data_IF_338723094849
#
_entry.id   IF_338723094849
#
_cell.length_a   1.000
_cell.length_b   1.000
_cell.length_c   1.000
_cell.angle_alpha   90.00
_cell.angle_beta   90.00
_cell.angle_gamma   90.00
#
_symmetry.space_group_name_H-M   'P 1'
#
loop_
_entity.id
_entity.type
_entity.pdbx_description
1 polymer ?
#
# COMPACT_ATOMS: atom_id res chain seq x y z
N UNK A 1 -24.90 25.17 11.20
CA UNK A 1 -23.92 24.53 12.11
C UNK A 1 -24.38 22.94 12.45
N UNK A 2 -24.20 21.95 12.43
CA UNK A 2 -24.97 20.91 12.94
C UNK A 2 -24.18 20.83 14.08
N UNK A 3 -25.32 20.50 15.52
CA UNK A 3 -25.06 20.43 16.82
C UNK A 3 -23.84 19.31 16.72
N UNK A 4 -22.20 19.53 17.51
CA UNK A 4 -21.54 18.74 17.46
C UNK A 4 -21.37 17.25 18.29
N UNK A 5 -21.35 16.81 17.77
CA UNK A 5 -21.61 14.81 17.96
C UNK A 5 -20.23 14.62 19.00
N UNK A 6 -20.02 13.71 19.81
CA UNK A 6 -19.21 12.75 20.77
C UNK A 6 -19.19 11.49 20.13
N UNK A 7 -18.01 11.24 19.73
CA UNK A 7 -17.59 10.28 20.02
C UNK A 7 -16.55 9.84 20.86
N UNK A 8 -16.69 8.04 20.80
CA UNK A 8 -16.08 7.45 22.51
C UNK A 8 -14.94 6.36 22.05
N UNK A 9 -14.06 5.96 23.12
CA UNK A 9 -13.29 5.16 22.88
C UNK A 9 -13.04 4.58 24.11
N UNK A 10 -12.26 3.05 24.32
CA UNK A 10 -12.14 2.19 25.40
C UNK A 10 -10.85 1.31 25.27
N UNK A 11 -10.48 1.21 24.23
CA UNK A 11 -9.06 0.86 23.87
C UNK A 11 -7.64 1.63 23.97
N UNK A 12 -7.90 2.65 24.06
CA UNK A 12 -6.66 3.47 24.76
C UNK A 12 -6.86 3.51 25.88
N UNK A 13 -6.26 3.18 26.75
CA UNK A 13 -5.90 3.19 28.34
C UNK A 13 -5.04 4.03 28.18
N UNK A 14 -5.34 5.43 29.20
CA UNK A 14 -4.40 6.68 29.16
C UNK A 14 -4.82 7.84 28.40
N UNK A 15 -5.58 7.37 27.44
CA UNK A 15 -5.98 8.37 26.64
C UNK A 15 -7.41 9.19 26.54
N UNK A 16 -7.68 10.40 26.39
CA UNK A 16 -9.10 10.93 26.63
C UNK A 16 -10.22 10.17 26.34
N UNK A 17 -11.15 9.72 26.68
CA UNK A 17 -12.53 8.53 26.67
C UNK A 17 -13.27 9.40 25.49
N UNK A 18 -13.20 10.65 25.28
CA UNK A 18 -14.33 11.25 24.40
C UNK A 18 -13.64 12.59 23.79
N UNK A 19 -13.82 13.24 22.34
CA UNK A 19 -13.88 13.75 21.58
C UNK A 19 -14.93 14.39 20.89
N UNK A 20 -14.88 15.26 20.86
CA UNK A 20 -16.17 16.70 20.52
C UNK A 20 -15.87 16.75 19.32
N UNK A 21 -17.22 16.37 18.07
CA UNK A 21 -17.02 16.76 16.32
C UNK A 21 -17.90 17.61 16.19
N UNK A 22 -16.93 18.48 15.45
CA UNK A 22 -17.91 20.04 14.88
C UNK A 22 -17.57 19.52 13.44
N UNK A 23 -18.46 19.65 12.62
CA UNK A 23 -18.75 19.55 10.63
C UNK A 23 -18.88 20.78 10.55
N UNK A 24 -17.80 21.05 9.56
CA UNK A 24 -17.96 22.06 8.32
C UNK A 24 -17.98 22.03 7.16
N UNK A 25 -18.61 22.83 6.22
CA UNK A 25 -18.39 22.64 5.29
C UNK A 25 -17.30 23.65 4.39
N UNK A 26 -16.91 23.47 3.59
CA UNK A 26 -15.43 24.32 2.99
C UNK A 26 -16.19 25.84 2.56
N UNK A 27 -17.01 26.27 2.68
CA UNK A 27 -17.47 27.57 2.94
C UNK A 27 -17.37 27.91 4.31
N UNK A 28 -17.62 27.21 5.33
CA UNK A 28 -17.30 27.69 6.36
C UNK A 28 -15.77 27.53 7.32
N UNK A 29 -15.00 27.42 5.65
CA UNK A 29 -13.53 27.22 6.69
C UNK A 29 -12.83 28.05 7.50
N UNK A 30 -13.05 29.66 7.57
CA UNK A 30 -12.97 30.69 8.21
C UNK A 30 -13.30 30.37 9.66
N UNK A 31 -14.52 29.83 10.27
CA UNK A 31 -15.40 29.27 10.91
C UNK A 31 -14.31 27.96 11.99
N UNK A 32 -13.94 27.32 11.32
CA UNK A 32 -13.08 26.28 11.19
C UNK A 32 -11.59 26.37 11.85
N UNK A 33 -11.03 27.46 11.23
CA UNK A 33 -9.92 28.02 12.02
C UNK A 33 -9.96 28.79 12.87
N UNK A 34 -10.89 29.71 12.91
CA UNK A 34 -10.93 29.91 14.77
C UNK A 34 -11.48 29.05 15.82
N UNK A 35 -12.62 28.37 15.54
CA UNK A 35 -12.50 27.42 16.64
C UNK A 35 -11.47 26.49 16.47
N UNK A 36 -10.44 25.92 15.87
CA UNK A 36 -9.24 24.96 15.46
C UNK A 36 -8.51 25.40 16.21
N UNK A 37 -8.04 26.90 15.95
CA UNK A 37 -7.27 27.54 16.77
C UNK A 37 -7.12 27.76 18.19
N UNK A 38 -8.69 28.31 18.32
CA UNK A 38 -8.52 27.71 19.77
C UNK A 38 -8.80 26.93 20.55
N UNK A 39 -9.24 25.56 19.85
CA UNK A 39 -8.41 24.72 20.35
C UNK A 39 -7.26 23.86 20.93
N UNK A 40 -6.05 24.58 19.80
CA UNK A 40 -4.91 23.85 20.21
C UNK A 40 -4.19 24.70 21.17
N UNK A 41 -3.79 23.59 22.66
CA UNK A 41 -3.34 24.11 23.86
C UNK A 41 -2.08 25.23 23.30
N UNK A 42 -1.28 24.91 24.58
CA UNK A 42 0.03 25.64 24.54
C UNK A 42 1.55 24.89 23.48
N UNK A 43 1.89 25.43 22.95
CA UNK A 43 2.81 24.58 22.56
C UNK A 43 3.99 23.55 23.10
N UNK A 44 4.42 22.55 22.89
CA UNK A 44 3.88 21.81 21.25
C UNK A 44 3.32 21.13 21.23
N UNK A 45 1.67 21.73 20.52
CA UNK A 45 0.73 21.06 20.22
C UNK A 45 0.84 20.07 18.80
N UNK A 46 0.10 19.03 19.12
CA UNK A 46 0.51 17.73 17.75
C UNK A 46 -0.94 18.09 17.36
N UNK A 47 -1.20 17.17 16.14
CA UNK A 47 -2.46 17.66 15.09
C UNK A 47 -2.52 15.96 14.50
N UNK A 48 -3.45 15.27 15.17
CA UNK A 48 -3.69 14.15 14.02
C UNK A 48 -4.55 14.65 12.88
N UNK A 49 -4.18 14.33 11.92
CA UNK A 49 -5.17 14.33 10.51
C UNK A 49 -5.54 12.96 9.33
N UNK A 50 -6.41 12.95 9.16
CA UNK A 50 -6.86 12.11 8.44
C UNK A 50 -8.11 12.88 6.84
N UNK A 51 -8.02 11.69 6.05
CA UNK A 51 -9.01 12.19 5.02
C UNK A 51 -9.91 10.79 4.36
N UNK A 52 -10.75 11.47 3.84
CA UNK A 52 -11.23 10.52 2.89
C UNK A 52 -11.57 11.12 1.62
N UNK A 53 -11.44 10.12 0.32
CA UNK A 53 -10.97 10.12 -0.94
C UNK A 53 -11.96 10.27 -1.59
N UNK A 54 -12.48 10.70 -2.88
CA UNK A 54 -13.48 10.28 -4.03
C UNK A 54 -13.41 8.58 -4.15
N UNK A 55 -14.28 7.99 -5.24
CA UNK A 55 -13.95 7.01 -5.32
C UNK A 55 -13.66 6.90 -6.64
N UNK A 56 -13.15 7.77 -7.34
CA UNK A 56 -12.56 7.98 -8.69
C UNK A 56 -11.72 9.56 -8.54
N UNK A 57 -10.34 9.24 -9.26
CA UNK A 57 -9.56 10.50 -8.94
C UNK A 57 -8.67 10.55 -7.73
N UNK A 58 -8.17 11.66 -8.00
CA UNK A 58 -7.09 12.12 -6.63
C UNK A 58 -7.73 13.32 -5.53
N UNK A 59 -9.17 13.51 -5.87
CA UNK A 59 -10.00 14.20 -4.84
C UNK A 59 -10.39 14.38 -3.45
N UNK A 60 -10.18 14.73 -2.64
CA UNK A 60 -10.67 14.29 -1.06
C UNK A 60 -11.95 15.14 -1.15
N UNK A 61 -12.66 14.43 -0.62
CA UNK A 61 -14.45 14.75 -0.18
C UNK A 61 -13.50 14.96 1.16
N UNK A 62 -13.19 14.59 2.21
CA UNK A 62 -13.25 15.19 3.95
C UNK A 62 -11.70 15.25 4.75
N UNK A 63 -11.57 15.85 5.09
CA UNK A 63 -10.18 16.45 6.18
C UNK A 63 -11.01 15.97 7.40
N UNK A 64 -10.43 15.79 8.58
CA UNK A 64 -10.47 15.51 9.63
C UNK A 64 -9.25 15.74 10.66
N UNK A 65 -9.15 16.92 10.76
CA UNK A 65 -8.18 17.42 11.89
C UNK A 65 -8.63 17.20 13.49
N UNK A 66 -7.66 16.87 14.00
CA UNK A 66 -7.90 16.07 15.39
C UNK A 66 -7.16 16.66 16.46
N UNK A 67 -7.33 17.21 17.97
CA UNK A 67 -6.89 17.41 18.91
C UNK A 67 -7.31 16.20 19.70
N UNK A 68 -6.33 15.90 21.29
CA UNK A 68 -7.20 15.17 21.84
C UNK A 68 -8.88 15.03 22.43
N UNK A 69 -9.10 16.43 22.47
CA UNK A 69 -10.70 16.24 22.72
C UNK A 69 -11.76 16.58 21.75
N UNK A 70 -10.79 17.67 20.85
CA UNK A 70 -11.99 17.84 19.93
C UNK A 70 -11.04 17.44 18.50
N UNK A 71 -12.01 17.27 17.15
CA UNK A 71 -12.39 16.40 15.85
C UNK A 71 -13.15 17.95 15.26
N UNK A 72 -12.59 18.68 14.14
CA UNK A 72 -12.63 19.45 13.20
C UNK A 72 -12.70 18.25 11.91
N UNK A 73 -14.44 18.08 11.48
CA UNK A 73 -14.05 17.62 10.21
C UNK A 73 -14.59 18.71 8.91
N UNK A 74 -13.98 18.34 8.23
CA UNK A 74 -14.19 19.59 7.14
C UNK A 74 -14.65 18.65 5.46
N UNK A 75 -15.82 19.01 5.17
CA UNK A 75 -16.30 18.26 4.23
C UNK A 75 -16.33 19.30 2.88
N UNK A 76 -16.15 18.74 1.30
CA UNK A 76 -15.52 18.96 -0.05
C UNK A 76 -16.67 18.64 -0.79
N UNK A 77 -17.64 19.53 -0.73
CA UNK A 77 -18.51 18.96 -1.85
C UNK A 77 -18.49 19.63 -3.76
N UNK A 78 -17.26 20.45 -3.42
CA UNK A 78 -16.41 21.16 -4.97
C UNK A 78 -15.22 21.47 -4.53
N UNK A 79 -14.38 21.41 -5.62
CA UNK A 79 -13.24 22.06 -5.42
C UNK A 79 -13.13 23.07 -4.72
N UNK A 80 -11.99 23.41 -3.61
CA UNK A 80 -11.47 24.66 -3.38
C UNK A 80 -11.39 25.94 -4.04
N UNK A 81 -11.92 27.00 -3.96
CA UNK A 81 -11.80 28.31 -4.86
C UNK A 81 -10.46 28.87 -3.77
N UNK A 82 -9.66 29.61 -4.56
CA UNK A 82 -8.22 30.43 -4.22
C UNK A 82 -8.32 30.66 -2.78
N UNK A 83 -8.64 31.55 -2.41
CA UNK A 83 -9.17 31.97 -1.29
C UNK A 83 -9.01 30.75 -0.17
N UNK A 84 -10.11 29.80 -0.61
CA UNK A 84 -10.04 28.62 0.19
C UNK A 84 -9.13 27.98 0.59
N UNK A 85 -7.96 27.68 -1.00
CA UNK A 85 -6.99 26.73 -0.70
C UNK A 85 -5.68 27.77 -0.20
N UNK A 86 -5.95 28.87 0.13
CA UNK A 86 -5.33 30.05 0.89
C UNK A 86 -5.47 29.64 2.35
N UNK A 87 -6.69 29.57 2.84
CA UNK A 87 -7.09 29.19 4.19
C UNK A 87 -6.43 27.96 4.68
N UNK A 88 -7.17 26.95 3.82
CA UNK A 88 -6.85 26.17 4.02
C UNK A 88 -4.86 25.49 4.12
N UNK A 89 -3.72 26.10 3.46
CA UNK A 89 -3.22 26.52 3.39
C UNK A 89 -1.91 26.56 5.03
N UNK A 90 -3.23 27.74 5.07
CA UNK A 90 -2.59 28.60 6.72
C UNK A 90 -3.28 27.58 7.80
N UNK A 91 -4.16 26.68 7.55
CA UNK A 91 -4.91 25.90 8.63
C UNK A 91 -3.67 24.83 9.13
N UNK A 92 -2.93 24.18 7.74
CA UNK A 92 -2.24 23.51 8.25
C UNK A 92 -1.05 23.64 8.36
N UNK A 93 -0.62 24.91 8.41
CA UNK A 93 0.29 25.53 9.31
C UNK A 93 0.84 25.19 10.64
N UNK A 94 0.78 24.04 11.01
CA UNK A 94 1.36 23.32 12.48
C UNK A 94 2.34 22.40 12.59
N UNK A 95 2.83 22.93 13.54
CA UNK A 95 4.37 22.10 14.12
C UNK A 95 4.77 21.22 13.82
N UNK A 96 3.77 20.34 14.45
CA UNK A 96 3.28 18.62 14.63
C UNK A 96 2.20 17.88 13.81
N UNK A 97 2.29 18.89 12.53
CA UNK A 97 1.01 17.32 12.06
C UNK A 97 1.24 16.04 11.68
N UNK A 98 0.99 15.30 12.15
CA UNK A 98 0.91 13.81 12.30
C UNK A 98 -0.10 13.06 11.62
N UNK A 99 0.06 11.71 10.84
CA UNK A 99 -1.01 11.03 10.38
C UNK A 99 0.09 9.48 10.47
N UNK A 100 -0.90 8.44 10.49
CA UNK A 100 -0.32 6.73 9.89
C UNK A 100 -0.44 6.89 8.40
N UNK A 101 0.52 6.49 7.93
CA UNK A 101 0.67 6.47 6.29
C UNK A 101 0.48 8.04 5.42
N UNK A 102 1.16 8.48 6.28
CA UNK A 102 1.54 10.12 6.18
C UNK A 102 1.65 10.33 4.67
N UNK A 103 2.89 9.93 3.98
CA UNK A 103 2.97 9.86 2.93
C UNK A 103 2.04 10.18 1.50
N UNK A 104 0.48 9.14 1.67
CA UNK A 104 -0.49 9.66 0.34
C UNK A 104 -1.46 11.01 1.38
N UNK A 105 -1.73 10.58 2.60
CA UNK A 105 -2.75 11.82 2.81
C UNK A 105 -1.96 13.32 2.57
N UNK A 106 -0.91 13.66 2.55
CA UNK A 106 0.18 14.94 2.52
C UNK A 106 0.11 15.35 0.91
N UNK A 107 0.38 14.58 0.10
CA UNK A 107 0.58 14.24 -1.16
C UNK A 107 -1.17 14.55 -2.13
N UNK A 108 -2.38 14.07 -1.60
CA UNK A 108 -3.28 14.64 -1.77
C UNK A 108 -3.22 15.99 -1.05
N UNK A 109 -3.50 15.93 -0.32
CA UNK A 109 -3.82 17.46 0.73
C UNK A 109 -2.74 18.66 -0.60
N UNK A 110 -1.51 18.46 -0.79
CA UNK A 110 -0.72 19.10 -1.54
C UNK A 110 -1.54 19.48 -2.70
N UNK A 111 -2.25 18.22 -3.42
CA UNK A 111 -2.43 18.11 -4.45
C UNK A 111 -3.76 19.14 -4.71
N UNK A 112 -5.08 19.21 -3.77
CA UNK A 112 -6.22 19.78 -3.58
C UNK A 112 -5.95 21.48 -3.41
N UNK A 113 -4.96 21.60 -2.88
CA UNK A 113 -4.32 23.15 -1.94
C UNK A 113 -3.55 23.55 -2.95
N UNK A 114 -2.47 23.38 -4.05
CA UNK A 114 -1.62 23.39 -4.72
C UNK A 114 -0.60 24.48 -3.99
N UNK A 115 -0.55 23.96 -2.96
CA UNK A 115 0.71 24.53 -1.67
C UNK A 115 1.54 23.06 -0.99
N UNK A 116 2.64 23.85 -0.65
CA UNK A 116 3.23 22.55 0.05
C UNK A 116 2.63 22.03 1.64
N UNK A 117 2.82 21.02 1.86
CA UNK A 117 2.31 20.37 2.59
C UNK A 117 3.20 19.30 3.65
N UNK A 118 3.50 19.54 4.90
CA UNK A 118 4.53 19.22 5.55
C UNK A 118 3.56 18.07 7.04
N UNK A 119 4.81 17.23 7.50
CA UNK A 119 4.47 16.18 8.72
C UNK A 119 5.02 15.11 9.08
N UNK A 120 4.64 14.57 10.14
CA UNK A 120 5.51 13.44 10.66
C UNK A 120 4.39 12.13 10.98
N UNK A 121 5.10 11.15 10.02
CA UNK A 121 4.39 9.97 9.35
C UNK A 121 4.73 8.61 10.78
N UNK A 122 3.18 8.65 11.76
CA UNK A 122 3.95 7.40 13.01
C UNK A 122 4.23 6.04 12.32
N UNK A 123 3.16 6.15 10.60
CA UNK A 123 3.56 4.66 10.53
C UNK A 123 5.23 4.09 10.16
N UNK A 124 6.32 5.20 10.34
CA UNK A 124 7.62 4.80 10.15
C UNK A 124 8.27 5.67 11.24
N UNK A 125 7.68 6.15 12.14
CA UNK A 125 8.61 6.94 13.34
C UNK A 125 9.34 6.08 14.05
N UNK A 126 9.25 4.43 14.19
CA UNK A 126 10.06 3.57 14.67
C UNK A 126 10.73 3.01 13.17
N UNK A 127 12.14 2.60 13.74
CA UNK A 127 12.94 2.11 12.94
C UNK A 127 12.28 0.19 12.68
N UNK A 128 12.07 0.36 11.65
CA UNK A 128 11.58 -1.10 11.07
C UNK A 128 10.21 -0.93 10.05
N UNK A 129 9.40 -2.13 10.20
CA UNK A 129 8.65 -2.42 8.90
C UNK A 129 7.21 -1.34 9.61
N UNK A 130 6.26 -1.03 8.53
CA UNK A 130 5.46 -0.17 8.39
C UNK A 130 4.72 -0.19 9.75
N UNK A 131 4.37 0.27 10.79
CA UNK A 131 3.24 0.01 11.96
C UNK A 131 2.20 0.39 11.79
N UNK A 132 1.41 -0.79 11.87
CA UNK A 132 0.05 -0.27 11.64
C UNK A 132 -0.32 0.63 12.84
N UNK A 133 -1.29 1.26 13.07
CA UNK A 133 -2.38 2.04 14.51
C UNK A 133 -2.57 1.57 15.50
N UNK A 134 -2.33 0.26 15.84
CA UNK A 134 -2.93 -0.81 16.82
C UNK A 134 -1.19 -1.09 17.30
N UNK A 135 -0.17 -1.24 16.30
CA UNK A 135 0.84 -1.92 16.48
C UNK A 135 1.48 -0.72 17.05
N UNK A 136 1.24 0.27 16.61
CA UNK A 136 2.03 1.53 17.49
C UNK A 136 1.94 2.01 19.10
N UNK A 137 0.11 2.22 18.80
CA UNK A 137 -0.24 2.33 19.83
C UNK A 137 0.18 1.45 21.38
N UNK A 138 -0.04 -0.09 20.73
CA UNK A 138 0.52 -1.20 21.70
C UNK A 138 1.81 -1.08 21.99
N UNK A 139 2.71 -0.68 21.66
CA UNK A 139 3.78 -0.52 21.62
C UNK A 139 4.49 0.56 22.58
N UNK A 140 3.46 1.73 22.42
CA UNK A 140 3.56 2.75 23.45
C UNK A 140 2.76 2.64 24.73
N UNK A 141 1.65 1.48 24.82
CA UNK A 141 1.17 1.05 25.91
C UNK A 141 1.06 0.23 25.63
N UNK A 142 1.26 -1.16 26.38
CA UNK A 142 0.78 -3.37 26.39
C UNK A 142 -0.36 -3.31 26.71
N UNK A 143 -1.24 -2.38 27.37
CA UNK A 143 -2.67 -2.52 27.65
C UNK A 143 -3.83 -2.02 26.35
N UNK A 144 -3.31 -1.85 25.87
CA UNK A 144 -3.70 -1.22 24.68
C UNK A 144 -3.88 -2.49 23.62
N UNK A 145 -5.15 -3.24 22.90
CA UNK A 145 -5.27 -4.25 22.28
C UNK A 145 -4.83 -3.27 20.37
N UNK A 146 -4.09 -4.00 20.21
CA UNK A 146 -3.43 -3.55 18.79
C UNK A 146 -4.94 -4.06 17.84
N UNK A 147 -4.96 -5.17 17.90
CA UNK A 147 -6.29 -5.97 17.32
C UNK A 147 -7.42 -4.77 17.19
N UNK A 148 -8.12 -4.68 18.44
CA UNK A 148 -9.38 -3.31 18.37
C UNK A 148 -9.09 -2.41 17.83
N UNK A 149 -7.78 -1.52 18.04
CA UNK A 149 -7.57 -0.81 17.25
C UNK A 149 -7.45 -0.43 15.80
N UNK A 150 -6.60 -1.65 15.03
CA UNK A 150 -6.91 -2.02 13.82
C UNK A 150 -8.37 -2.29 13.26
N UNK A 151 -8.93 -3.07 14.15
CA UNK A 151 -10.39 -3.09 13.78
C UNK A 151 -11.45 -1.88 13.51
N UNK A 152 -11.44 -0.95 15.02
CA UNK A 152 -12.03 0.19 14.47
C UNK A 152 -11.53 1.10 13.96
N UNK A 153 -9.90 1.40 13.45
CA UNK A 153 -9.81 2.21 12.46
C UNK A 153 -9.95 1.65 10.87
N UNK A 154 -10.35 0.59 10.69
CA UNK A 154 -10.90 -0.12 9.49
C UNK A 154 -12.10 0.20 9.48
N UNK A 155 -12.74 0.86 10.32
CA UNK A 155 -14.28 0.58 10.22
C UNK A 155 -15.13 -0.42 11.02
N UNK A 156 -14.61 -0.97 11.58
CA UNK A 156 -15.25 -2.06 12.54
C UNK A 156 -15.76 -3.73 11.55
N UNK A 157 -15.92 -4.71 12.06
CA UNK A 157 -16.55 -6.17 11.25
C UNK A 157 -17.80 -5.88 10.85
N UNK A 158 -18.11 -5.90 10.29
CA UNK A 158 -19.52 -5.13 9.16
C UNK A 158 -20.39 -6.51 9.70
N UNK A 159 -21.88 -6.65 10.54
CA UNK A 159 -22.74 -7.23 10.31
C UNK A 159 -23.53 -7.73 9.38
N UNK A 160 -23.39 -6.48 8.46
CA UNK A 160 -23.69 -6.87 6.88
C UNK A 160 -23.35 -5.05 6.18
N UNK A 161 -22.78 -5.08 4.92
CA UNK A 161 -22.39 -3.94 4.33
C UNK A 161 -20.75 -3.69 4.38
N UNK A 162 -20.58 -2.71 3.30
CA UNK A 162 -19.68 -1.87 3.61
C UNK A 162 -19.70 -0.43 4.49
N UNK A 163 -18.69 -1.10 5.62
CA UNK A 163 -18.65 0.27 6.77
C UNK A 163 -17.37 0.75 6.35
N UNK A 164 -17.98 2.21 6.16
CA UNK A 164 -16.99 3.42 5.69
C UNK A 164 -15.85 3.73 6.79
N UNK A 165 -14.89 3.36 7.14
CA UNK A 165 -13.63 4.20 7.85
C UNK A 165 -14.08 5.29 8.71
N UNK A 166 -13.98 5.61 9.52
CA UNK A 166 -14.66 7.00 10.75
C UNK A 166 -13.49 7.80 10.28
N UNK A 167 -13.26 8.65 9.31
CA UNK A 167 -11.91 10.09 8.99
C UNK A 167 -11.78 10.52 10.82
N UNK A 168 -12.84 11.15 11.47
CA UNK A 168 -13.25 11.62 13.03
C UNK A 168 -12.20 10.81 13.60
N UNK A 169 -12.54 9.60 13.98
CA UNK A 169 -12.02 8.37 14.47
C UNK A 169 -10.85 8.41 14.42
N UNK A 170 -10.38 8.12 12.59
CA UNK A 170 -8.84 8.00 12.49
C UNK A 170 -8.01 9.15 12.88
N UNK A 171 -8.53 10.32 12.92
CA UNK A 171 -7.77 11.56 12.81
C UNK A 171 -7.54 11.43 14.25
N UNK A 172 -8.62 11.28 15.36
CA UNK A 172 -8.34 11.00 16.72
C UNK A 172 -7.29 10.10 17.51
N UNK A 173 -7.74 9.03 16.82
CA UNK A 173 -6.90 7.91 17.32
C UNK A 173 -5.38 8.52 16.79
N UNK A 174 -4.89 9.22 16.00
CA UNK A 174 -3.93 9.61 15.47
C UNK A 174 -3.26 10.54 16.38
N UNK A 175 -4.10 11.62 17.00
CA UNK A 175 -3.55 12.78 18.03
C UNK A 175 -3.32 12.29 19.20
N UNK A 176 -4.55 11.19 19.76
CA UNK A 176 -3.88 10.57 20.77
C UNK A 176 -2.52 9.68 21.20
N UNK A 177 -2.04 8.87 19.64
CA UNK A 177 -1.29 8.38 19.13
C UNK A 177 0.17 9.33 19.39
N UNK A 178 -0.04 10.34 18.65
CA UNK A 178 1.01 11.91 18.44
C UNK A 178 1.31 12.38 20.10
N UNK A 179 0.40 12.63 20.87
CA UNK A 179 0.76 12.56 22.09
C UNK A 179 1.52 11.81 22.53
N UNK A 180 1.60 10.37 22.80
CA UNK A 180 1.91 9.28 23.27
C UNK A 180 3.46 9.53 22.87
N UNK A 181 3.79 10.06 21.25
CA UNK A 181 4.93 10.05 20.92
C UNK A 181 5.67 11.03 20.94
N UNK A 182 5.10 12.30 21.31
CA UNK A 182 5.50 13.98 21.58
C UNK A 182 6.99 14.18 21.59
N UNK A 183 7.79 13.43 21.87
CA UNK A 183 9.32 13.04 22.47
C UNK A 183 10.39 12.17 21.15
N UNK A 184 9.45 11.70 20.61
CA UNK A 184 9.76 10.93 19.79
C UNK A 184 10.15 11.48 18.13
N UNK A 185 8.72 12.49 18.02
CA UNK A 185 8.84 13.54 17.22
C UNK A 185 9.20 14.17 16.15
N UNK A 186 10.46 14.88 17.29
CA UNK A 186 11.56 15.59 16.82
C UNK A 186 12.99 14.68 16.44
N UNK A 187 12.45 13.50 16.95
CA UNK A 187 13.89 12.42 15.76
C UNK A 187 13.42 11.72 14.97
N UNK A 188 11.97 11.89 14.42
CA UNK A 188 11.54 11.51 13.35
C UNK A 188 12.05 12.29 12.16
N UNK A 189 12.09 11.73 11.02
CA UNK A 189 11.82 12.33 9.74
C UNK A 189 10.59 13.31 8.96
N UNK A 190 10.86 14.37 9.26
CA UNK A 190 9.54 14.92 8.53
C UNK A 190 9.19 15.27 7.00
N UNK A 191 8.52 14.92 6.74
CA UNK A 191 8.27 14.68 5.39
C UNK A 191 7.30 15.76 4.90
N UNK A 192 8.17 16.13 3.33
CA UNK A 192 7.31 17.47 2.51
C UNK A 192 6.68 17.06 1.33
N UNK A 193 6.44 17.91 1.24
CA UNK A 193 5.60 17.71 -0.75
C UNK A 193 6.49 19.03 -1.58
N UNK A 194 7.44 19.81 -0.61
CA UNK A 194 8.32 21.18 -1.25
C UNK A 194 9.07 20.16 -2.24
N UNK A 195 9.67 19.16 -1.71
CA UNK A 195 10.87 18.45 -2.96
C UNK A 195 10.46 17.85 -4.00
N UNK A 196 8.84 17.95 -4.23
CA UNK A 196 7.98 17.64 -5.38
C UNK A 196 7.46 18.56 -6.33
N UNK A 197 7.74 18.59 -7.62
CA UNK A 197 7.36 19.53 -8.38
C UNK A 197 5.84 19.11 -8.94
N UNK A 198 4.86 20.13 -9.49
CA UNK A 198 3.69 20.08 -9.69
C UNK A 198 3.17 18.99 -10.26
N UNK A 199 4.01 18.56 -11.40
CA UNK A 199 3.31 17.39 -12.39
C UNK A 199 3.81 15.87 -11.54
N UNK A 200 4.92 16.04 -10.99
CA UNK A 200 4.79 14.81 -9.97
C UNK A 200 4.03 14.57 -8.98
N UNK A 201 3.12 15.71 -8.58
CA UNK A 201 2.29 16.03 -7.77
C UNK A 201 1.35 15.08 -7.95
N UNK A 202 0.82 15.85 -9.22
CA UNK A 202 -0.71 15.50 -10.14
C UNK A 202 -0.54 13.26 -9.80
N UNK A 203 0.84 12.77 -10.33
CA UNK A 203 0.57 11.42 -10.13
C UNK A 203 0.69 10.58 -8.96
N UNK A 204 1.50 11.19 -8.28
CA UNK A 204 1.73 10.46 -6.81
C UNK A 204 0.35 10.69 -6.34
N UNK A 205 -0.54 11.87 -6.32
CA UNK A 205 -2.03 12.26 -5.82
C UNK A 205 -2.59 10.92 -6.52
N UNK A 206 -2.80 10.67 -7.44
CA UNK A 206 -3.35 9.31 -8.33
C UNK A 206 -2.97 7.99 -7.81
N UNK A 207 -1.98 8.18 -7.79
CA UNK A 207 -1.03 7.20 -6.92
C UNK A 207 -1.55 6.79 -5.60
N UNK A 208 -1.58 7.44 -4.64
CA UNK A 208 -1.88 8.04 -3.50
C UNK A 208 -3.44 7.71 -3.06
N UNK A 209 -4.41 7.84 -4.06
CA UNK A 209 -5.61 7.67 -3.99
C UNK A 209 -6.02 6.36 -4.22
N UNK A 210 -5.50 5.73 -5.35
CA UNK A 210 -5.67 4.34 -5.94
C UNK A 210 -5.03 3.42 -4.71
N UNK A 211 -3.92 4.12 -3.90
CA UNK A 211 -3.37 2.89 -2.64
C UNK A 211 -4.43 2.83 -1.47
N UNK A 212 -5.02 4.27 -1.22
CA UNK A 212 -6.04 4.41 -0.35
C UNK A 212 -7.19 3.53 -1.01
N UNK A 213 -8.09 3.88 -2.20
CA UNK A 213 -8.79 3.03 -2.26
C UNK A 213 -8.85 1.14 -2.56
N UNK A 214 -7.64 0.80 -3.12
CA UNK A 214 -7.07 -0.55 -2.83
C UNK A 214 -7.84 -1.27 -1.55
N UNK A 215 -6.81 -0.53 -0.42
CA UNK A 215 -6.79 -0.71 0.91
C UNK A 215 -8.15 -1.13 1.41
N UNK A 216 -9.33 -0.15 0.91
CA UNK A 216 -10.87 -0.06 1.27
C UNK A 216 -11.22 -1.31 0.68
N UNK A 217 -10.84 -1.80 -0.37
CA UNK A 217 -11.28 -2.89 -1.43
C UNK A 217 -11.11 -3.97 -0.83
N UNK A 218 -10.42 -4.25 0.06
CA UNK A 218 -9.24 -5.83 0.90
C UNK A 218 -10.89 -5.77 1.46
N UNK A 219 -11.59 -7.50 1.31
CA UNK A 219 -12.34 -7.69 2.17
C UNK A 219 -11.51 -8.07 3.97
N UNK A 220 -12.52 -7.26 4.47
CA UNK A 220 -12.06 -7.35 6.39
C UNK A 220 -13.05 -9.19 6.91
N UNK A 221 -13.58 -9.81 6.07
CA UNK A 221 -13.80 -11.22 6.54
C UNK A 221 -13.77 -12.06 4.61
N UNK A 222 -13.40 -13.15 5.32
CA UNK A 222 -13.36 -13.49 3.81
C UNK A 222 -13.58 -14.95 5.21
N UNK A 223 -14.28 -16.24 4.17
CA UNK A 223 -14.75 -17.37 4.61
C UNK A 223 -14.11 -18.23 3.54
N UNK A 224 -13.28 -19.33 4.34
CA UNK A 224 -12.28 -20.17 3.84
C UNK A 224 -12.67 -21.44 3.67
N UNK A 225 -12.84 -22.54 2.27
CA UNK A 225 -12.84 -23.45 2.39
C UNK A 225 -11.73 -24.36 2.67
N UNK A 226 -12.33 -25.15 3.67
CA UNK A 226 -11.29 -26.58 3.57
C UNK A 226 -11.53 -28.00 3.78
N UNK A 227 -10.79 -28.77 3.24
CA UNK A 227 -11.73 -30.33 3.29
C UNK A 227 -11.33 -30.98 5.16
N UNK A 228 -10.51 -30.43 5.98
CA UNK A 228 -10.42 -31.19 7.53
C UNK A 228 -9.69 -29.96 7.79
N UNK A 229 -9.64 -30.32 9.52
CA UNK A 229 -9.04 -29.37 9.93
C UNK A 229 -8.78 -30.78 11.58
N UNK A 230 -6.89 -30.66 11.83
CA UNK A 230 -6.56 -31.42 12.85
C UNK A 230 -6.10 -30.91 14.05
N UNK A 231 -6.38 -31.22 14.85
CA UNK A 231 -6.06 -30.32 16.20
C UNK A 231 -4.78 -31.14 16.83
N UNK A 232 -4.03 -30.54 16.95
CA UNK A 232 -2.21 -30.45 17.30
C UNK A 232 -2.59 -31.04 19.32
N UNK A 233 -1.64 -31.52 19.48
CA UNK A 233 -1.33 -31.77 20.96
C UNK A 233 -1.11 -30.62 21.94
N UNK A 234 -0.59 -29.56 20.97
CA UNK A 234 -0.02 -28.07 21.61
C UNK A 234 -1.34 -26.85 21.31
N UNK A 235 -2.29 -27.48 21.31
CA UNK A 235 -3.75 -26.54 21.19
C UNK A 235 -3.48 -25.79 19.93
N UNK A 236 -2.86 -25.99 18.91
CA UNK A 236 -2.84 -25.89 17.77
C UNK A 236 -3.71 -26.64 16.61
N UNK A 237 -3.72 -26.22 15.77
CA UNK A 237 -5.09 -26.51 14.38
C UNK A 237 -4.09 -26.46 12.87
N UNK A 238 -4.49 -27.07 12.39
CA UNK A 238 -3.73 -27.42 10.88
C UNK A 238 -5.02 -27.54 10.04
N UNK A 239 -5.34 -26.37 9.71
CA UNK A 239 -6.48 -26.28 8.51
C UNK A 239 -5.99 -26.60 7.06
N UNK A 240 -6.68 -28.09 6.52
CA UNK A 240 -6.54 -28.01 5.17
C UNK A 240 -7.42 -27.77 4.39
N UNK A 241 -6.65 -26.61 3.49
CA UNK A 241 -7.62 -25.89 2.71
C UNK A 241 -7.75 -26.79 1.43
N UNK A 242 -8.78 -26.66 0.92
CA UNK A 242 -9.34 -27.25 -0.21
C UNK A 242 -8.83 -26.79 -1.76
N UNK A 243 -8.71 -25.55 -1.63
CA UNK A 243 -7.99 -25.03 -2.52
C UNK A 243 -6.84 -24.11 -2.23
N UNK A 244 -5.82 -23.68 -3.00
CA UNK A 244 -4.47 -23.19 -2.62
C UNK A 244 -4.61 -21.81 -2.17
N UNK A 245 -5.24 -21.16 -2.90
CA UNK A 245 -6.43 -19.86 -3.16
C UNK A 245 -7.01 -19.61 -1.90
N UNK A 246 -6.85 -20.56 -0.76
CA UNK A 246 -7.98 -20.13 0.48
C UNK A 246 -6.88 -20.39 1.57
N UNK A 247 -5.29 -20.74 1.13
CA UNK A 247 -4.30 -20.81 2.39
C UNK A 247 -4.56 -19.25 3.44
N UNK A 248 -4.62 -19.48 4.18
CA UNK A 248 -4.71 -18.68 5.33
C UNK A 248 -3.01 -18.15 5.74
N UNK A 249 -2.64 -17.08 5.80
CA UNK A 249 -1.28 -16.47 5.54
C UNK A 249 -0.99 -15.72 7.26
N UNK A 250 0.06 -16.07 7.24
CA UNK A 250 0.38 -15.58 9.08
C UNK A 250 0.49 -13.63 8.44
N UNK A 251 -0.28 -13.04 9.86
CA UNK A 251 -0.32 -11.88 9.43
C UNK A 251 -0.61 -11.29 10.79
N UNK A 252 -0.55 -10.42 11.38
CA UNK A 252 -0.32 -9.19 12.65
C UNK A 252 -2.10 -8.74 12.64
N UNK A 253 -1.89 -8.55 11.72
CA UNK A 253 -3.51 -7.59 11.28
C UNK A 253 -5.02 -8.62 11.20
N UNK A 254 -4.88 -9.95 10.87
CA UNK A 254 -5.90 -10.75 10.44
C UNK A 254 -5.81 -11.36 11.72
N UNK A 255 -6.73 -12.57 12.01
CA UNK A 255 -7.39 -13.66 13.29
C UNK A 255 -7.97 -14.86 12.17
N UNK A 256 -8.03 -15.48 13.11
CA UNK A 256 -9.14 -16.67 12.74
C UNK A 256 -10.62 -17.25 13.49
N UNK A 257 -11.30 -16.89 13.41
CA UNK A 257 -12.76 -17.05 14.09
C UNK A 257 -13.11 -18.80 13.54
N UNK A 258 -12.72 -19.90 14.13
CA UNK A 258 -13.49 -21.03 14.14
C UNK A 258 -14.91 -21.82 14.94
N UNK A 259 -15.69 -21.61 13.65
CA UNK A 259 -17.45 -21.99 14.35
C UNK A 259 -17.17 -23.51 14.36
N UNK A 260 -17.75 -23.74 15.42
CA UNK A 260 -17.86 -25.68 15.74
C UNK A 260 -19.46 -25.72 15.38
N UNK A 261 -19.91 -26.74 15.22
CA UNK A 261 -20.92 -27.36 15.14
C UNK A 261 -21.96 -27.32 15.94
N UNK A 262 -21.36 -26.99 17.50
CA UNK A 262 -22.08 -27.09 18.61
C UNK A 262 -22.59 -25.33 18.91
N UNK A 263 -22.00 -24.29 17.95
CA UNK A 263 -22.60 -23.18 17.77
C UNK A 263 -21.42 -22.12 18.52
N UNK A 264 -20.35 -22.91 19.35
CA UNK A 264 -19.55 -22.15 19.55
C UNK A 264 -18.40 -21.65 18.52
N UNK A 265 -17.79 -20.18 19.07
CA UNK A 265 -16.48 -19.46 18.13
C UNK A 265 -15.53 -19.49 19.01
N UNK A 266 -14.58 -20.04 18.27
CA UNK A 266 -12.96 -19.66 18.70
C UNK A 266 -12.22 -19.26 18.18
N UNK A 267 -11.32 -18.35 18.55
CA UNK A 267 -10.48 -17.36 18.17
C UNK A 267 -9.31 -18.03 18.02
N UNK A 268 -8.67 -17.35 16.66
CA UNK A 268 -7.43 -18.33 16.85
C UNK A 268 -6.23 -17.36 16.27
N UNK A 269 -4.88 -17.15 16.09
CA UNK A 269 -3.58 -16.53 15.66
C UNK A 269 -3.10 -17.24 14.59
N UNK A 270 -3.13 -16.76 13.42
CA UNK A 270 -2.35 -17.63 12.08
C UNK A 270 -0.70 -17.54 12.43
N UNK A 271 -0.65 -18.67 12.67
CA UNK A 271 1.12 -18.90 12.67
C UNK A 271 1.75 -19.10 11.05
N UNK A 272 0.82 -19.47 10.01
CA UNK A 272 1.22 -19.38 8.79
C UNK A 272 0.62 -20.69 8.09
N UNK A 273 1.46 -20.47 6.71
CA UNK A 273 0.95 -21.62 5.93
C UNK A 273 2.39 -22.94 4.91
N UNK A 274 2.06 -23.49 4.40
CA UNK A 274 3.02 -24.41 3.86
C UNK A 274 2.14 -25.24 2.77
N UNK A 275 2.21 -24.96 1.56
CA UNK A 275 1.59 -25.91 0.89
C UNK A 275 0.08 -25.65 1.26
N UNK A 276 -0.86 -26.39 1.25
CA UNK A 276 -2.17 -26.73 1.21
C UNK A 276 -3.00 -26.62 2.39
N UNK A 277 -1.23 -25.78 3.63
CA UNK A 277 -1.71 -26.50 5.06
C UNK A 277 -1.65 -25.58 5.60
N UNK A 278 -2.70 -25.01 6.31
CA UNK A 278 -2.65 -23.30 7.27
C UNK A 278 -2.66 -23.86 8.60
N UNK A 279 -1.80 -23.47 9.30
CA UNK A 279 -1.37 -23.70 10.49
C UNK A 279 -1.93 -22.45 11.57
N UNK A 280 -2.42 -22.64 12.88
CA UNK A 280 -3.13 -22.12 13.29
C UNK A 280 -2.98 -22.10 14.89
N UNK A 281 -3.43 -21.00 15.85
CA UNK A 281 -2.68 -21.47 17.39
C UNK A 281 -4.56 -20.92 17.82
N UNK A 282 -5.34 -21.69 18.39
CA UNK A 282 -6.50 -21.12 19.02
C UNK A 282 -6.73 -21.22 20.37
N UNK A 283 -6.79 -20.05 21.07
CA UNK A 283 -7.27 -19.29 22.19
C UNK A 283 -7.54 -20.03 23.41
N UNK A 284 -8.30 -21.17 22.65
CA UNK A 284 -8.66 -21.94 23.74
C UNK A 284 -8.86 -23.81 23.04
N UNK A 285 -9.44 -24.89 23.93
CA UNK A 285 -9.34 -25.97 22.97
C UNK A 285 -10.07 -26.09 22.34
N UNK A 286 -10.18 -26.89 20.97
CA UNK A 286 -11.31 -26.86 20.09
C UNK A 286 -12.27 -27.95 21.08
N UNK A 287 -13.89 -27.94 21.15
CA UNK A 287 -14.87 -28.75 21.75
C UNK A 287 -15.71 -29.31 20.85
N UNK A 288 -15.40 -29.82 20.19
CA UNK A 288 -16.18 -30.48 18.75
C UNK A 288 -15.67 -30.20 17.47
N UNK A 289 -16.87 -30.58 16.40
CA UNK A 289 -16.33 -30.45 15.07
C UNK A 289 -16.25 -28.84 14.69
N UNK A 290 -15.20 -28.80 13.54
CA UNK A 290 -15.26 -27.33 13.16
C UNK A 290 -16.49 -27.22 11.89
N UNK A 291 -17.19 -26.09 11.79
CA UNK A 291 -18.47 -25.98 10.53
C UNK A 291 -18.24 -25.16 9.93
N UNK A 292 -17.04 -24.32 10.21
CA UNK A 292 -16.82 -22.54 9.10
C UNK A 292 -15.52 -22.42 10.11
N UNK A 293 -14.52 -21.73 8.72
CA UNK A 293 -13.76 -20.49 9.14
C UNK A 293 -13.93 -19.45 8.74
N UNK A 294 -13.68 -18.47 9.27
CA UNK A 294 -13.63 -17.03 8.91
C UNK A 294 -12.15 -16.41 9.06
N UNK A 295 -11.07 -15.62 8.26
CA UNK A 295 -10.28 -15.09 8.79
C UNK A 295 -10.55 -13.24 8.93
N UNK A 296 -10.56 -12.62 10.08
CA UNK A 296 -11.11 -11.09 10.02
C UNK A 296 -10.09 -10.56 10.45
N UNK A 297 -10.01 -9.62 9.66
CA UNK A 297 -8.93 -8.22 9.75
C UNK A 297 -8.62 -7.54 8.32
N UNK A 298 -7.52 -7.52 8.02
CA UNK A 298 -7.30 -6.53 6.67
C UNK A 298 -6.09 -7.47 6.78
N UNK A 299 -5.62 -7.55 5.16
CA UNK A 299 -4.54 -8.50 4.98
C UNK A 299 -3.19 -7.52 4.73
N UNK A 300 -2.47 -7.68 5.58
CA UNK A 300 -1.24 -7.25 5.06
C UNK A 300 -0.47 -6.38 3.95
N UNK A 301 0.26 -5.36 4.10
CA UNK A 301 1.03 -4.90 2.56
C UNK A 301 1.21 -6.35 1.78
N UNK A 302 1.61 -6.46 0.64
CA UNK A 302 2.08 -6.84 -0.04
C UNK A 302 3.83 -6.27 -0.56
N UNK A 303 4.71 -6.74 -0.73
CA UNK A 303 6.01 -6.31 -1.01
C UNK A 303 5.89 -5.21 -2.21
N UNK A 304 4.86 -5.50 -3.26
CA UNK A 304 4.83 -4.38 -4.24
C UNK A 304 3.99 -2.88 -3.36
N UNK A 305 3.14 -3.13 -2.36
CA UNK A 305 2.49 -2.16 -2.10
C UNK A 305 3.16 -1.54 -0.76
N UNK A 306 4.23 -1.85 -0.54
CA UNK A 306 5.52 -1.61 0.54
C UNK A 306 6.28 -1.27 -0.31
N UNK A 307 6.95 -1.55 -1.53
CA UNK A 307 7.99 -0.65 -2.16
C UNK A 307 7.16 1.00 -2.52
N UNK A 308 5.93 0.64 -2.97
CA UNK A 308 4.61 1.82 -3.76
C UNK A 308 5.61 2.70 -2.29
N UNK A 309 4.58 2.47 -1.19
CA UNK A 309 4.52 3.02 -0.23
C UNK A 309 6.00 3.65 -0.01
N UNK A 310 7.27 3.29 0.66
CA UNK A 310 8.64 3.67 0.41
C UNK A 310 8.88 4.59 -0.67
N UNK A 311 8.90 3.89 -1.77
CA UNK A 311 8.86 5.30 -3.20
C UNK A 311 8.75 6.27 -2.67
N UNK A 312 7.32 6.59 -2.33
CA UNK A 312 6.47 8.21 -2.11
C UNK A 312 7.00 8.38 -0.88
N UNK A 313 7.57 7.40 0.34
CA UNK A 313 7.89 8.26 1.59
C UNK A 313 9.19 8.74 0.98
N UNK A 314 9.94 7.96 0.22
CA UNK A 314 11.45 8.77 0.36
C UNK A 314 11.20 9.93 -0.61
N UNK A 315 10.16 10.28 -1.40
CA UNK A 315 10.54 11.57 -2.50
C UNK A 315 9.76 12.57 -1.62
N UNK A 316 9.31 12.29 -0.47
CA UNK A 316 8.85 13.56 0.49
C UNK A 316 10.02 13.44 0.96
N UNK A 317 11.37 12.71 1.93
CA UNK A 317 12.18 13.38 2.31
C UNK A 317 13.42 14.40 2.10
N UNK A 318 13.57 14.15 0.45
CA UNK A 318 14.38 14.95 0.21
C UNK A 318 14.30 14.67 -1.44
N UNK A 319 14.46 15.90 -2.31
CA UNK A 319 14.60 15.84 -4.00
C UNK A 319 15.72 14.67 -4.39
N UNK A 320 14.50 13.70 -4.85
CA UNK A 320 15.20 12.42 -5.64
C UNK A 320 14.92 12.80 -7.29
N UNK A 321 15.92 12.38 -8.06
CA UNK A 321 15.30 11.85 -9.51
C UNK A 321 14.98 10.02 -9.43
N UNK A 322 13.71 10.28 -9.33
CA UNK A 322 13.11 8.72 -10.31
C UNK A 322 14.24 7.94 -10.73
N UNK A 323 13.87 6.89 -10.65
CA UNK A 323 14.84 6.16 -11.82
C UNK A 323 14.28 6.08 -13.11
N UNK A 324 15.33 6.09 -14.40
CA UNK A 324 15.20 6.65 -15.55
C UNK A 324 13.75 6.22 -15.72
N UNK A 325 13.25 4.48 -16.06
CA UNK A 325 12.53 4.06 -15.93
C UNK A 325 10.94 4.41 -15.70
N UNK A 326 10.99 4.59 -14.16
CA UNK A 326 9.79 5.57 -13.73
C UNK A 326 9.58 6.99 -14.20
N UNK A 327 10.38 7.43 -14.67
CA UNK A 327 10.54 9.08 -15.10
C UNK A 327 9.75 8.64 -16.82
N UNK A 328 10.39 7.79 -17.20
CA UNK A 328 10.04 7.33 -18.54
C UNK A 328 8.06 7.02 -18.88
N UNK A 329 7.68 6.21 -17.87
CA UNK A 329 6.55 5.92 -17.53
C UNK A 329 5.50 6.59 -17.27
N UNK A 330 6.04 7.28 -15.81
CA UNK A 330 5.10 8.19 -15.46
C UNK A 330 5.11 10.02 -15.44
N UNK A 331 6.39 9.79 -16.08
CA UNK A 331 6.93 11.16 -16.57
C UNK A 331 7.45 12.08 -17.67
N UNK A 332 6.46 11.35 -18.83
CA UNK A 332 7.24 11.44 -20.17
C UNK A 332 7.00 12.55 -20.50
N UNK A 333 8.19 12.77 -21.32
CA UNK A 333 8.94 14.24 -21.67
C UNK A 333 9.72 14.96 -20.78
N UNK A 334 10.06 14.22 -19.40
CA UNK A 334 11.34 14.63 -18.45
C UNK A 334 12.68 13.78 -18.70
N UNK A 335 13.03 13.09 -19.57
CA UNK A 335 13.97 12.18 -19.73
C UNK A 335 14.44 13.19 -20.49
N UNK A 336 15.78 13.44 -19.33
CA UNK A 336 17.06 14.47 -20.50
C UNK A 336 18.03 12.83 -20.20
N UNK A 337 18.55 12.50 -21.19
CA UNK A 337 20.23 12.35 -21.50
C UNK A 337 20.21 10.95 -20.60
N UNK A 338 19.13 9.72 -21.11
CA UNK A 338 19.78 8.61 -20.75
C UNK A 338 21.50 8.32 -20.57
N UNK A 339 21.96 8.40 -20.20
CA UNK A 339 23.40 7.41 -20.04
C UNK A 339 23.58 6.18 -20.19
N UNK A 340 23.85 6.01 -21.81
CA UNK A 340 24.09 4.72 -22.07
C UNK A 340 25.07 4.16 -21.92
N UNK A 341 25.81 3.47 -21.00
CA UNK A 341 26.87 2.63 -20.64
C UNK A 341 26.95 1.59 -22.36
N UNK A 342 27.82 2.59 -23.48
CA UNK A 342 28.39 1.69 -24.22
C UNK A 342 28.50 0.77 -24.12
N UNK A 343 27.95 -0.45 -24.20
CA UNK A 343 28.47 -2.04 -24.19
C UNK A 343 29.00 -2.07 -25.39
N UNK A 344 30.44 -1.93 -25.52
CA UNK A 344 31.60 -2.27 -26.57
C UNK A 344 30.82 -3.68 -27.32
N UNK A 345 30.55 -3.49 -28.42
CA UNK A 345 30.24 -5.32 -28.82
C UNK A 345 31.27 -5.90 -29.23
N UNK A 346 32.30 -6.90 -29.27
CA UNK A 346 32.96 -7.88 -29.85
C UNK A 346 32.31 -8.13 -31.22
N UNK A 347 32.90 -8.14 -32.10
CA UNK A 347 32.31 -9.34 -33.65
C UNK A 347 32.20 -10.37 -33.50
N UNK A 348 32.45 -11.18 -32.83
CA UNK A 348 31.85 -12.57 -32.24
C UNK A 348 30.63 -12.35 -32.23
N UNK A 349 30.11 -11.46 -31.67
CA UNK A 349 28.57 -11.93 -30.77
C UNK A 349 27.56 -11.07 -32.11
N UNK A 350 28.12 -10.65 -33.48
CA UNK A 350 27.23 -10.49 -34.44
C UNK A 350 26.73 -11.90 -35.26
N UNK A 351 27.52 -12.74 -35.42
CA UNK A 351 27.48 -13.82 -36.49
C UNK A 351 25.96 -14.77 -35.56
N UNK A 352 26.41 -15.34 -34.32
CA UNK A 352 24.97 -15.58 -33.45
C UNK A 352 24.03 -14.66 -33.47
N UNK A 353 23.26 -13.19 -33.41
CA UNK A 353 22.56 -12.35 -33.31
C UNK A 353 21.52 -12.59 -34.88
N UNK A 354 22.60 -12.81 -35.88
CA UNK A 354 22.26 -12.60 -37.52
C UNK A 354 20.65 -13.65 -37.74
N UNK A 355 22.03 -14.96 -37.13
CA UNK A 355 21.17 -16.66 -37.06
C UNK A 355 19.88 -16.78 -35.95
N UNK A 356 19.71 -15.81 -34.78
CA UNK A 356 18.44 -15.81 -34.43
C UNK A 356 17.49 -14.95 -34.74
N UNK A 357 18.25 -13.58 -35.36
CA UNK A 357 17.20 -13.46 -36.02
C UNK A 357 16.44 -13.82 -37.49
N UNK A 358 16.94 -14.64 -37.97
CA UNK A 358 16.47 -15.23 -39.24
C UNK A 358 15.45 -15.94 -39.29
N UNK A 359 15.93 -16.43 -37.46
CA UNK A 359 14.34 -17.38 -37.62
C UNK A 359 12.51 -17.00 -36.71
N UNK A 360 12.97 -15.65 -37.00
CA UNK A 360 12.23 -14.62 -36.38
C UNK A 360 11.15 -13.87 -37.99
N UNK A 361 10.00 -14.03 -37.98
CA UNK A 361 9.25 -13.13 -38.74
C UNK A 361 9.57 -11.69 -39.16
N UNK A 362 9.45 -11.07 -40.35
CA UNK A 362 9.26 -9.49 -40.13
C UNK A 362 8.88 -8.73 -38.69
N UNK A 363 7.37 -8.56 -38.38
CA UNK A 363 7.20 -7.88 -37.53
C UNK A 363 8.14 -7.72 -36.27
N UNK A 364 8.63 -9.57 -35.88
CA UNK A 364 9.08 -9.61 -34.38
C UNK A 364 10.37 -9.37 -34.86
N UNK A 365 11.20 -9.48 -35.73
CA UNK A 365 12.63 -8.83 -35.96
C UNK A 365 12.43 -7.45 -35.64
N UNK A 366 11.22 -6.54 -36.11
CA UNK A 366 11.57 -5.26 -36.04
C UNK A 366 11.23 -4.87 -34.77
N UNK A 367 10.31 -5.56 -33.76
CA UNK A 367 10.44 -5.53 -32.20
C UNK A 367 11.24 -5.68 -31.43
N UNK A 368 12.15 -6.68 -31.94
CA UNK A 368 13.52 -7.33 -31.15
C UNK A 368 14.42 -6.22 -31.71
N UNK A 369 14.66 -5.61 -33.12
CA UNK A 369 15.38 -4.43 -33.52
C UNK A 369 14.97 -2.91 -32.34
N UNK A 370 13.74 -3.03 -32.12
CA UNK A 370 13.82 -1.61 -31.41
C UNK A 370 13.96 -2.11 -29.58
N UNK A 371 13.90 -3.40 -29.04
CA UNK A 371 14.28 -3.77 -27.44
C UNK A 371 15.68 -3.83 -27.12
N UNK A 372 16.30 -3.61 -28.19
CA UNK A 372 18.16 -3.64 -28.46
C UNK A 372 18.59 -2.80 -28.74
N UNK A 373 18.05 -1.97 -29.35
CA UNK A 373 17.84 -0.20 -29.71
C UNK A 373 18.93 0.59 -28.83
N UNK A 374 19.90 1.20 -29.07
CA UNK A 374 20.81 2.08 -27.99
C UNK A 374 20.17 3.39 -28.22
N UNK A 375 18.99 3.82 -29.01
CA UNK A 375 18.28 5.38 -29.10
C UNK A 375 17.80 5.65 -27.85
N UNK A 376 17.81 6.65 -27.03
CA UNK A 376 16.74 6.92 -26.25
C UNK A 376 15.30 6.86 -26.69
N UNK A 377 14.74 6.98 -27.59
CA UNK A 377 13.32 7.13 -28.27
C UNK A 377 12.84 5.56 -27.73
N UNK A 378 13.66 5.15 -27.94
CA UNK A 378 13.69 3.11 -27.68
C UNK A 378 13.70 2.66 -26.21
N UNK A 379 14.25 3.37 -25.38
CA UNK A 379 14.29 3.41 -23.91
C UNK A 379 13.10 2.82 -23.48
N UNK A 380 11.78 2.58 -24.15
CA UNK A 380 10.60 1.98 -23.21
C UNK A 380 10.05 1.95 -24.68
N UNK A 381 10.20 0.33 -24.52
CA UNK A 381 9.22 -0.32 -26.15
C UNK A 381 7.59 -0.67 -25.57
N UNK A 382 6.64 -0.46 -26.21
CA UNK A 382 5.52 -1.06 -25.52
C UNK A 382 5.37 -1.63 -26.83
N UNK A 383 4.67 -3.16 -26.55
CA UNK A 383 4.82 -3.86 -27.80
C UNK A 383 2.93 -4.63 -27.47
N UNK A 384 2.28 -4.61 -28.62
CA UNK A 384 1.10 -5.19 -28.27
C UNK A 384 1.05 -6.41 -29.25
N UNK A 385 0.50 -8.04 -28.96
CA UNK A 385 1.03 -8.90 -29.27
C UNK A 385 -0.84 -9.51 -29.32
N UNK A 386 -1.40 -9.64 -30.56
CA UNK A 386 -2.81 -10.64 -30.51
C UNK A 386 -2.25 -12.05 -30.03
N UNK A 387 -3.55 -12.83 -29.70
CA UNK A 387 -3.62 -14.02 -29.57
C UNK A 387 -2.28 -15.06 -30.94
N UNK A 388 -2.14 -15.87 -30.47
CA UNK A 388 -1.29 -16.54 -31.57
C UNK A 388 -0.18 -15.87 -32.21
N UNK A 389 0.78 -14.62 -32.30
CA UNK A 389 1.19 -14.02 -32.75
C UNK A 389 3.07 -14.59 -32.20
N UNK A 390 3.02 -15.19 -31.34
CA UNK A 390 4.22 -15.73 -31.08
C UNK A 390 4.92 -14.51 -30.22
N UNK A 391 4.34 -14.24 -29.46
CA UNK A 391 5.01 -12.85 -28.45
C UNK A 391 5.78 -14.00 -27.39
N UNK A 392 5.55 -14.56 -27.07
CA UNK A 392 6.86 -15.70 -26.27
C UNK A 392 8.28 -16.21 -27.12
N UNK A 393 7.90 -16.60 -28.32
CA UNK A 393 9.13 -16.23 -29.31
C UNK A 393 10.07 -15.10 -29.44
N UNK A 394 8.93 -13.76 -29.51
CA UNK A 394 9.48 -12.54 -29.38
C UNK A 394 10.61 -12.45 -28.26
N UNK A 395 9.77 -12.70 -27.37
CA UNK A 395 10.86 -12.28 -25.63
C UNK A 395 12.01 -13.27 -25.78
N UNK A 396 11.71 -14.57 -26.40
CA UNK A 396 12.69 -15.64 -26.34
C UNK A 396 14.03 -15.13 -27.33
N UNK A 397 13.77 -14.51 -28.08
CA UNK A 397 14.76 -13.86 -29.40
C UNK A 397 15.40 -12.77 -29.10
N UNK A 398 15.03 -11.77 -28.39
CA UNK A 398 15.55 -10.81 -27.63
C UNK A 398 16.50 -11.09 -26.71
N UNK A 399 16.07 -12.23 -25.87
CA UNK A 399 16.88 -12.87 -24.49
C UNK A 399 17.88 -13.42 -25.33
N UNK A 400 18.05 -14.09 -26.38
CA UNK A 400 18.90 -14.94 -26.59
C UNK A 400 20.03 -13.74 -27.42
N UNK A 401 19.93 -12.74 -27.45
CA UNK A 401 20.99 -11.79 -28.15
C UNK A 401 21.23 -11.19 -27.16
N UNK A 402 20.82 -10.52 -25.90
CA UNK A 402 21.23 -10.16 -24.89
C UNK A 402 22.16 -11.27 -24.26
N UNK A 403 21.80 -12.32 -24.07
CA UNK A 403 22.75 -13.80 -23.53
C UNK A 403 24.10 -14.15 -24.39
N UNK A 404 23.95 -13.63 -25.94
CA UNK A 404 24.80 -13.69 -26.85
C UNK A 404 25.67 -12.91 -26.56
N UNK A 405 25.49 -11.72 -26.45
CA UNK A 405 26.41 -10.21 -25.90
C UNK A 405 27.20 -9.98 -23.76
N UNK A 406 26.54 -11.04 -23.63
CA UNK A 406 26.66 -11.42 -22.02
C UNK A 406 26.05 -10.36 -21.60
N UNK A 407 24.86 -9.64 -21.84
CA UNK A 407 24.19 -8.62 -20.92
C UNK A 407 23.10 -9.35 -20.39
N UNK A 408 22.84 -9.60 -18.69
CA UNK A 408 21.98 -10.06 -18.29
C UNK A 408 20.72 -9.48 -18.55
N UNK A 409 19.60 -10.16 -18.51
CA UNK A 409 18.07 -9.76 -18.57
C UNK A 409 17.16 -10.15 -17.60
N UNK A 410 16.21 -9.17 -17.28
CA UNK A 410 15.12 -9.30 -16.26
C UNK A 410 13.84 -9.82 -17.14
N UNK A 411 13.28 -11.13 -17.46
CA UNK A 411 12.26 -11.28 -17.59
C UNK A 411 10.85 -11.46 -16.28
N UNK A 412 9.93 -10.55 -16.55
CA UNK A 412 8.85 -10.53 -15.38
C UNK A 412 7.47 -10.75 -15.75
N UNK A 413 6.89 -11.35 -15.39
CA UNK A 413 5.08 -11.45 -15.90
C UNK A 413 3.96 -11.85 -14.40
N UNK A 414 2.94 -10.84 -14.72
CA UNK A 414 2.21 -10.79 -13.72
C UNK A 414 1.83 -12.47 -12.77
N UNK A 415 1.73 -13.43 -13.56
CA UNK A 415 1.38 -14.88 -13.01
C UNK A 415 2.28 -15.88 -13.32
N UNK A 416 2.47 -16.83 -12.59
CA UNK A 416 2.87 -17.93 -12.42
C UNK A 416 3.63 -18.75 -13.44
N UNK A 417 1.88 -18.88 -14.37
CA UNK A 417 1.73 -19.70 -15.78
C UNK A 417 2.75 -18.79 -16.76
N UNK A 418 2.54 -17.43 -16.86
CA UNK A 418 3.28 -16.61 -17.57
C UNK A 418 4.86 -17.02 -17.34
N UNK A 419 5.41 -16.49 -16.23
CA UNK A 419 6.48 -16.82 -16.21
C UNK A 419 6.96 -18.41 -16.25
N UNK A 420 5.94 -19.37 -15.95
CA UNK A 420 6.50 -20.67 -16.77
C UNK A 420 6.58 -20.73 -18.37
N UNK A 421 5.45 -20.65 -19.32
CA UNK A 421 5.34 -19.94 -20.42
C UNK A 421 6.74 -19.58 -21.38
N UNK A 422 7.06 -18.66 -20.48
CA UNK A 422 8.81 -17.92 -21.07
C UNK A 422 9.56 -19.06 -21.09
N UNK A 423 9.66 -19.36 -19.36
CA UNK A 423 10.66 -20.76 -19.18
C UNK A 423 10.99 -21.83 -20.00
N UNK A 424 9.38 -22.33 -20.11
CA UNK A 424 9.93 -23.38 -21.35
C UNK A 424 10.29 -22.84 -22.46
N UNK A 425 9.64 -21.63 -23.28
CA UNK A 425 10.50 -21.21 -24.57
C UNK A 425 11.87 -21.23 -24.71
N UNK A 426 12.28 -20.60 -23.28
CA UNK A 426 13.94 -20.31 -22.96
C UNK A 426 14.39 -21.28 -23.00
N UNK A 427 13.87 -22.70 -21.93
CA UNK A 427 14.17 -23.73 -22.70
C UNK A 427 14.88 -24.80 -23.62
N UNK A 428 13.03 -24.59 -24.81
CA UNK A 428 12.97 -25.10 -25.77
C UNK A 428 14.39 -24.28 -26.85
N UNK A 429 14.72 -23.65 -26.43
CA UNK A 429 15.56 -22.55 -27.23
C UNK A 429 16.92 -22.71 -27.00
N UNK A 430 17.68 -23.25 -25.58
CA UNK A 430 18.95 -23.54 -25.37
C UNK A 430 19.32 -22.22 -24.65
N UNK A 431 18.54 -21.48 -24.37
CA UNK A 431 19.18 -20.27 -23.57
C UNK A 431 19.24 -20.21 -22.26
N UNK A 432 20.52 -19.87 -22.01
CA UNK A 432 20.51 -19.93 -19.84
C UNK A 432 19.33 -19.18 -19.29
N UNK A 433 18.58 -19.45 -18.15
CA UNK A 433 18.05 -18.72 -17.37
C UNK A 433 18.14 -19.28 -16.08
N UNK A 434 17.75 -18.43 -14.37
CA UNK A 434 17.73 -18.91 -13.48
C UNK A 434 16.08 -18.81 -13.15
N UNK A 435 15.25 -19.33 -12.39
CA UNK A 435 13.82 -18.60 -12.01
C UNK A 435 14.23 -18.67 -10.92
N UNK A 436 13.46 -17.20 -10.18
CA UNK A 436 13.40 -16.44 -9.09
C UNK A 436 12.10 -16.57 -8.99
N UNK A 437 11.52 -17.07 -7.91
CA UNK A 437 9.92 -18.32 -7.70
C UNK A 437 10.17 -17.85 -5.58
N UNK A 438 8.74 -17.36 -5.58
CA UNK A 438 8.83 -17.68 -4.02
C UNK A 438 8.72 -19.29 -3.96
N UNK A 439 8.90 -19.25 -2.28
CA UNK A 439 9.27 -20.87 -2.22
C UNK A 439 7.48 -21.13 -2.00
N UNK A 440 6.51 -20.79 -1.69
CA UNK A 440 5.39 -21.12 -2.21
C UNK A 440 4.93 -21.45 -4.04
N UNK A 441 5.47 -21.07 -4.29
CA UNK A 441 5.13 -21.37 -6.12
C UNK A 441 6.12 -22.82 -6.33
N UNK A 442 6.98 -22.67 -5.62
CA UNK A 442 8.01 -24.35 -5.91
C UNK A 442 6.41 -25.51 -5.42
N UNK A 443 6.14 -25.23 -4.40
CA UNK A 443 5.25 -26.34 -4.47
C UNK A 443 4.45 -26.89 -5.33
N UNK A 444 4.18 -25.96 -6.28
CA UNK A 444 2.86 -25.97 -7.11
C UNK A 444 3.30 -26.13 -8.60
N UNK A 445 4.71 -26.08 -8.93
CA UNK A 445 5.22 -25.99 -10.31
C UNK A 445 5.06 -27.48 -11.25
#
# INVERSE_FOLDING_TARGET
>A
MSPPTTIRQREILGGPRSALVRNYSIGAIGEMEVDFRAALAEPPFTVGVSIEVAPVGPDIRTLALATQDQVFVLSFRQPPSAAQREALAKLLKIQYLTGFELPYTIVLLAHALGSDVAGYDLSTLKFGDISTPGDFLHSKSVFVSARAINELWDGGIPRSGTVEPNCALRAWFTAIAAQMAIEDLPLGRKLSTHFVDAHMLQNYAVLASRAILRDRLKPRIQENDFSAVDTEQDGSITVHNARYKSRIRASKQTHLEVYLKNGDVVDATIKGAKGRRSSARTEQQLKGDVARIRVVGCEERTNSERAQYYFLRSSLMEARHAPSFVTTIWFPGKVQGIEHHDVHLSSDYASQSDSILEKLNNSQRNIVGAILSPAPQDSLVIVHGPPGTGKTTTIAGAAAIWESRGLPCWIIAQSNVGVKNIAEKLFQKDIDFRLIVSQEFLYEW
#
